data_IF_158249608514
#
_entry.id   IF_158249608514
#
_cell.length_a   1.000
_cell.length_b   1.000
_cell.length_c   1.000
_cell.angle_alpha   90.00
_cell.angle_beta   90.00
_cell.angle_gamma   90.00
#
_symmetry.space_group_name_H-M   'P 1'
#
loop_
_entity.id
_entity.type
_entity.pdbx_description
1 polymer ?
#
# COMPACT_ATOMS: atom_id res chain seq x y z
N UNK A 1 -41.13 -2.40 17.11
CA UNK A 1 -39.75 -2.76 15.82
C UNK A 1 -38.74 -1.52 15.98
N UNK A 2 -38.03 -1.43 16.21
CA UNK A 2 -36.77 -0.50 16.24
C UNK A 2 -35.89 -0.90 15.54
N UNK A 3 -36.01 -0.79 13.77
CA UNK A 3 -35.01 -1.04 12.96
C UNK A 3 -35.05 0.18 12.35
N UNK A 4 -33.18 0.57 11.82
CA UNK A 4 -33.00 1.03 10.96
C UNK A 4 -32.15 2.71 11.40
N UNK A 5 -30.67 2.23 12.02
CA UNK A 5 -29.28 3.40 12.06
C UNK A 5 -28.42 3.39 11.63
N UNK A 6 -28.35 1.69 11.40
CA UNK A 6 -26.79 1.45 11.40
C UNK A 6 -25.99 0.89 9.89
N UNK A 7 -25.98 2.23 9.26
CA UNK A 7 -26.07 1.42 7.70
C UNK A 7 -24.44 2.31 7.08
N UNK A 8 -24.36 3.33 7.39
CA UNK A 8 -22.98 3.88 7.00
C UNK A 8 -21.83 3.82 6.97
N UNK A 9 -21.82 3.19 8.75
CA UNK A 9 -20.10 3.05 8.61
C UNK A 9 -19.59 1.41 7.97
N UNK A 10 -20.60 0.10 8.09
CA UNK A 10 -20.18 -0.69 7.52
C UNK A 10 -19.97 -0.29 5.77
N UNK A 11 -20.50 0.25 5.04
CA UNK A 11 -19.99 0.61 3.54
C UNK A 11 -18.70 1.05 3.55
N UNK A 12 -18.45 1.82 4.65
CA UNK A 12 -16.84 2.77 4.84
C UNK A 12 -15.59 1.69 5.11
N UNK A 13 -16.13 0.62 6.13
CA UNK A 13 -14.95 -0.28 6.32
C UNK A 13 -15.15 -1.55 5.07
N UNK A 14 -15.80 -1.86 4.63
CA UNK A 14 -15.62 -2.74 3.60
C UNK A 14 -14.69 -2.06 2.22
N UNK A 15 -14.92 -0.71 2.40
CA UNK A 15 -13.83 -0.05 1.21
C UNK A 15 -12.66 0.37 1.23
N UNK A 16 -12.36 0.34 2.69
CA UNK A 16 -11.38 0.28 2.96
C UNK A 16 -10.49 -0.85 3.06
N UNK A 17 -11.14 -1.85 3.62
CA UNK A 17 -10.57 -3.44 3.73
C UNK A 17 -10.15 -3.49 1.73
N UNK A 18 -11.09 -3.87 0.81
CA UNK A 18 -11.33 -3.70 -1.04
C UNK A 18 -9.72 -2.89 -0.79
N UNK A 19 -9.36 -1.65 -0.62
CA UNK A 19 -8.57 -0.78 -0.75
C UNK A 19 -7.02 -1.39 -0.58
N UNK A 20 -7.49 -1.58 0.92
CA UNK A 20 -6.13 -2.28 1.36
C UNK A 20 -5.86 -3.47 0.81
N UNK A 21 -6.88 -4.61 0.39
CA UNK A 21 -6.53 -5.77 -0.41
C UNK A 21 -5.71 -5.55 -1.79
N UNK A 22 -6.61 -4.81 -2.59
CA UNK A 22 -5.60 -4.28 -4.00
C UNK A 22 -4.73 -3.56 -3.94
N UNK A 23 -4.01 -2.87 -2.79
CA UNK A 23 -2.74 -2.59 -2.60
C UNK A 23 -2.15 -3.31 -2.39
N UNK A 24 -2.18 -4.65 -1.44
CA UNK A 24 -1.34 -5.63 -1.26
C UNK A 24 -1.40 -6.33 -2.26
N UNK A 25 -2.10 -6.71 -3.60
CA UNK A 25 -2.42 -7.10 -4.49
C UNK A 25 -1.28 -7.02 -5.32
N UNK A 26 -1.16 -5.63 -5.41
CA UNK A 26 -0.13 -4.79 -6.42
C UNK A 26 1.27 -4.93 -5.99
N UNK A 27 1.39 -4.67 -4.27
CA UNK A 27 2.48 -4.94 -3.79
C UNK A 27 3.26 -6.44 -3.58
N UNK A 28 2.56 -7.40 -4.05
CA UNK A 28 2.98 -8.81 -4.05
C UNK A 28 3.62 -8.64 -5.59
N UNK A 29 2.73 -8.32 -6.33
CA UNK A 29 3.49 -8.29 -7.58
C UNK A 29 4.84 -7.69 -8.12
N UNK A 30 5.37 -7.11 -7.30
CA UNK A 30 6.71 -6.22 -7.21
C UNK A 30 7.83 -6.82 -6.69
N UNK A 31 8.75 -6.93 -7.64
CA UNK A 31 9.66 -8.50 -7.54
C UNK A 31 10.10 -8.34 -6.28
N UNK A 32 10.71 -7.12 -5.99
CA UNK A 32 11.81 -7.06 -4.88
C UNK A 32 10.72 -7.90 -3.56
N UNK A 33 9.13 -7.41 -3.66
CA UNK A 33 8.48 -7.84 -2.51
C UNK A 33 8.10 -9.32 -2.76
N UNK A 34 8.20 -10.10 -3.69
CA UNK A 34 7.51 -10.76 -4.10
C UNK A 34 8.14 -12.32 -3.30
N UNK A 35 6.85 -12.97 -2.58
CA UNK A 35 7.22 -14.14 -2.06
C UNK A 35 7.32 -13.34 -0.25
N UNK A 36 7.24 -12.32 0.04
CA UNK A 36 7.60 -11.52 1.66
C UNK A 36 5.49 -11.89 2.30
N UNK A 37 5.39 -12.05 3.22
CA UNK A 37 4.33 -11.80 4.02
C UNK A 37 3.65 -10.29 4.50
N UNK A 38 3.24 -9.40 3.37
CA UNK A 38 3.15 -7.98 3.42
C UNK A 38 1.92 -7.80 4.08
N UNK A 39 1.85 -6.45 5.22
CA UNK A 39 0.64 -5.97 5.84
C UNK A 39 0.47 -4.66 5.38
N UNK A 40 -0.82 -4.18 5.22
CA UNK A 40 -0.72 -2.38 4.71
C UNK A 40 -1.40 -2.19 6.28
N UNK A 41 -0.31 -0.96 6.77
CA UNK A 41 -0.89 -0.77 8.17
C UNK A 41 -1.11 0.89 7.65
N UNK A 42 -2.11 0.85 8.07
CA UNK A 42 -2.70 2.69 8.39
C UNK A 42 -2.16 3.47 9.92
N UNK A 43 -1.38 4.34 9.25
CA UNK A 43 -1.04 5.09 10.47
C UNK A 43 -1.35 6.80 10.69
N UNK A 44 -1.79 7.15 11.84
CA UNK A 44 -1.77 8.89 11.76
C UNK A 44 -0.52 9.07 12.54
N UNK A 45 -0.22 10.24 11.95
CA UNK A 45 0.58 11.40 12.32
C UNK A 45 0.30 11.92 13.86
N UNK A 46 1.26 12.02 15.13
CA UNK A 46 1.13 12.44 16.12
C UNK A 46 1.41 14.22 15.82
N UNK A 47 1.84 14.52 14.81
CA UNK A 47 1.85 15.92 14.50
C UNK A 47 0.48 16.73 14.53
N UNK A 48 -0.06 16.30 13.42
CA UNK A 48 -0.95 16.84 12.48
C UNK A 48 -2.60 16.07 12.25
N UNK A 49 -2.19 14.70 13.00
CA UNK A 49 -3.80 13.96 12.52
C UNK A 49 -3.48 13.43 11.33
N UNK A 50 -2.98 13.67 10.55
CA UNK A 50 -3.17 12.93 9.34
C UNK A 50 -2.89 11.65 9.10
N UNK A 51 -3.72 10.51 8.34
CA UNK A 51 -3.05 9.51 8.12
C UNK A 51 -2.51 9.56 7.02
N UNK A 52 -1.41 8.10 7.11
CA UNK A 52 -0.59 7.52 6.03
C UNK A 52 -0.28 6.24 5.89
N UNK A 53 -0.53 5.57 4.84
CA UNK A 53 -0.11 4.06 5.09
C UNK A 53 1.71 3.54 4.54
N UNK A 54 1.22 2.72 5.43
CA UNK A 54 2.70 2.39 5.78
C UNK A 54 2.72 0.47 5.14
N UNK A 55 3.90 0.09 4.44
CA UNK A 55 4.03 -1.71 4.07
C UNK A 55 5.04 -1.91 5.52
N UNK A 56 4.64 -2.78 5.81
CA UNK A 56 4.65 -3.84 6.85
C UNK A 56 5.00 -5.62 6.32
N UNK A 57 5.84 -5.91 6.56
CA UNK A 57 6.60 -7.29 6.27
C UNK A 57 6.22 -7.74 7.82
N UNK A 58 5.32 -8.83 7.67
CA UNK A 58 4.95 -9.64 8.87
C UNK A 58 5.56 -10.77 9.00
N UNK A 59 6.88 -11.46 7.77
CA UNK A 59 7.58 -12.31 8.29
C UNK A 59 8.90 -11.83 8.99
N UNK A 60 9.17 -10.43 8.85
CA UNK A 60 10.48 -9.73 9.40
C UNK A 60 9.97 -8.79 10.33
N UNK A 61 8.34 -8.70 11.04
CA UNK A 61 7.38 -7.94 11.98
C UNK A 61 8.19 -6.66 11.71
N UNK A 62 8.90 -6.00 10.54
CA UNK A 62 9.77 -4.70 10.00
C UNK A 62 8.50 -4.09 9.30
N UNK A 63 8.90 -2.68 9.33
CA UNK A 63 8.23 -1.64 8.49
C UNK A 63 9.38 -1.46 7.38
N UNK A 64 8.73 -1.43 5.87
CA UNK A 64 9.78 -1.28 4.47
C UNK A 64 10.19 0.44 4.46
N UNK A 65 11.36 0.86 4.99
CA UNK A 65 11.30 2.35 4.95
C UNK A 65 10.64 3.07 3.73
N UNK A 66 11.30 2.45 2.06
CA UNK A 66 10.59 2.69 1.09
C UNK A 66 9.44 2.88 0.94
N UNK A 67 8.31 1.81 1.86
CA UNK A 67 7.35 2.20 1.20
C UNK A 67 6.02 2.76 2.47
N UNK A 68 7.11 3.33 3.27
CA UNK A 68 6.42 4.16 4.34
C UNK A 68 5.86 5.55 3.74
N UNK A 69 5.00 5.85 3.33
CA UNK A 69 4.48 7.46 2.96
C UNK A 69 4.55 8.67 3.79
N UNK A 70 5.52 8.66 4.94
CA UNK A 70 5.69 9.26 6.36
C UNK A 70 5.91 11.09 5.25
N UNK A 71 6.27 11.41 4.01
CA UNK A 71 5.67 12.63 3.56
C UNK A 71 4.77 12.97 3.10
N UNK A 72 3.65 12.32 2.94
CA UNK A 72 2.76 11.98 1.85
C UNK A 72 1.53 11.34 2.98
N UNK A 73 0.93 12.72 3.86
CA UNK A 73 -0.17 12.18 4.53
C UNK A 73 -1.40 13.16 3.90
N UNK A 74 -2.46 12.40 5.41
CA UNK A 74 -3.59 12.43 4.08
C UNK A 74 -4.90 12.86 5.60
N UNK A 75 -5.66 13.78 5.34
CA UNK A 75 -6.98 13.77 6.20
C UNK A 75 -7.75 12.68 6.81
N UNK A 76 -7.75 11.50 5.53
CA UNK A 76 -8.60 10.64 5.23
C UNK A 76 -7.69 9.23 5.43
N UNK A 77 -8.24 8.14 6.19
CA UNK A 77 -7.73 6.84 5.69
C UNK A 77 -7.80 6.55 4.18
N UNK A 78 -8.98 7.34 3.72
CA UNK A 78 -9.31 6.24 2.37
C UNK A 78 -8.39 6.68 1.49
N UNK A 79 -8.27 8.64 1.17
CA UNK A 79 -7.45 8.81 0.88
C UNK A 79 -5.87 8.65 0.63
N UNK A 80 -5.58 8.19 2.10
CA UNK A 80 -4.04 7.49 2.01
C UNK A 80 -3.78 6.33 1.31
N UNK A 81 -5.12 5.57 1.45
CA UNK A 81 -4.93 4.34 0.87
C UNK A 81 -5.12 4.61 -1.05
N UNK A 82 -5.50 5.63 -1.62
CA UNK A 82 -5.63 5.82 -2.87
C UNK A 82 -4.57 6.08 -3.18
N UNK A 83 -4.30 7.27 -2.40
CA UNK A 83 -2.55 7.86 -2.97
C UNK A 83 -1.86 6.52 -2.57
N UNK A 84 -1.77 5.66 -1.82
CA UNK A 84 -0.76 4.69 -1.90
C UNK A 84 -0.66 3.57 -3.01
N UNK A 85 -2.63 3.38 -3.09
CA UNK A 85 -2.16 2.58 -4.91
C UNK A 85 -1.80 2.83 -5.50
N UNK A 86 -1.56 4.73 -5.90
CA UNK A 86 -1.23 5.47 -6.79
C UNK A 86 0.53 5.04 -6.72
N UNK A 87 0.69 5.19 -5.49
CA UNK A 87 2.50 4.59 -5.43
C UNK A 87 3.07 3.69 -5.50
N UNK A 88 2.01 2.75 -5.31
CA UNK A 88 2.64 1.31 -5.39
C UNK A 88 2.61 0.84 -6.81
N UNK A 89 1.64 1.36 -7.73
CA UNK A 89 1.27 1.33 -9.17
C UNK A 89 2.83 1.85 -10.18
N UNK A 90 3.25 3.29 -9.54
CA UNK A 90 4.37 4.08 -9.96
C UNK A 90 5.33 3.06 -10.03
N UNK A 91 5.57 2.66 -8.54
CA UNK A 91 6.65 2.11 -7.69
C UNK A 91 6.70 0.44 -8.97
N UNK A 92 5.35 0.01 -9.18
CA UNK A 92 5.58 -1.57 -9.66
C UNK A 92 6.36 -1.14 -11.28
N UNK A 93 5.54 0.02 -12.27
CA UNK A 93 6.38 0.14 -13.42
C UNK A 93 7.43 0.41 -12.97
N UNK A 94 8.04 1.64 -11.90
CA UNK A 94 9.53 1.98 -12.40
C UNK A 94 10.56 0.79 -11.65
N UNK A 95 9.82 -0.36 -10.83
CA UNK A 95 10.64 -1.86 -10.37
C UNK A 95 10.95 -2.47 -11.73
N UNK A 96 9.36 -2.39 -12.60
CA UNK A 96 9.99 -3.21 -13.84
C UNK A 96 10.64 -3.24 -14.75
N UNK A 97 10.69 -1.23 -15.10
CA UNK A 97 11.90 -0.87 -15.76
C UNK A 97 13.52 -1.22 -15.25
N UNK A 98 14.02 -1.73 -14.11
CA UNK A 98 15.16 -2.20 -13.50
C UNK A 98 15.32 -3.07 -13.64
N UNK A 99 14.18 -3.87 -14.46
CA UNK A 99 14.32 -5.65 -14.47
C UNK A 99 14.73 -5.55 -15.74
N UNK A 100 14.62 -4.41 -17.08
CA UNK A 100 15.09 -4.14 -18.63
C UNK A 100 16.70 -3.95 -18.65
N UNK A 101 16.94 -4.30 -17.53
CA UNK A 101 18.38 -3.75 -17.41
C UNK A 101 19.22 -5.19 -18.66
N UNK A 102 19.29 -4.43 -20.10
CA UNK A 102 19.77 -5.71 -21.38
C UNK A 102 20.96 -6.49 -21.49
N UNK A 103 20.30 -7.56 -20.63
CA UNK A 103 21.72 -8.67 -20.84
C UNK A 103 22.28 -8.55 -21.79
N UNK A 104 23.77 -8.37 -21.56
CA UNK A 104 24.53 -8.18 -22.82
C UNK A 104 24.97 -9.86 -23.19
N UNK A 105 23.45 -9.91 -24.09
CA UNK A 105 23.97 -11.06 -24.98
C UNK A 105 25.41 -11.05 -25.87
N UNK A 106 26.10 -11.48 -25.74
CA UNK A 106 26.97 -12.17 -26.83
C UNK A 106 28.29 -11.63 -27.16
N UNK A 107 29.52 -12.01 -27.83
CA UNK A 107 30.13 -12.61 -28.37
C UNK A 107 31.22 -12.88 -28.30
N UNK A 108 31.97 -13.93 -28.12
CA UNK A 108 33.32 -14.33 -28.66
C UNK A 108 34.09 -13.86 -28.05
#
# INVERSE_FOLDING_TARGET
MSEEDVSSDESMTERITDLKATCLRQAKEITGLKGRSLAISLRQTSSNGEWYAALKDLGTNKYLKMWMNRNKTFPTQIEALQAYLVFIKKMKTDCRLFSLSPRKSKTK
#
